data_IF_009887337208
#
_entry.id   IF_009887337208
#
_cell.length_a   1.000
_cell.length_b   1.000
_cell.length_c   1.000
_cell.angle_alpha   90.00
_cell.angle_beta   90.00
_cell.angle_gamma   90.00
#
_symmetry.space_group_name_H-M   'P 1'
#
loop_
_entity.id
_entity.type
_entity.pdbx_description
1 polymer ?
#
# COMPACT_ATOMS: atom_id res chain seq x y z
N UNK A 1 20.66 5.64 12.64
CA UNK A 1 19.13 5.43 13.88
C UNK A 1 18.33 4.92 12.70
N UNK A 2 17.98 3.51 12.53
CA UNK A 2 17.22 2.95 11.85
C UNK A 2 15.64 3.31 11.98
N UNK A 3 15.31 3.71 11.00
CA UNK A 3 13.44 5.08 10.75
C UNK A 3 12.88 3.94 11.64
N UNK A 4 11.32 4.03 11.54
CA UNK A 4 10.67 2.95 12.63
C UNK A 4 10.02 2.77 11.50
N UNK A 5 9.18 1.33 10.86
CA UNK A 5 8.37 1.78 10.04
C UNK A 5 7.05 1.05 10.55
N UNK A 6 6.30 2.18 10.49
CA UNK A 6 4.95 2.20 10.83
C UNK A 6 3.90 3.83 10.63
N UNK A 7 3.04 3.86 10.98
CA UNK A 7 1.83 4.55 10.46
C UNK A 7 1.17 4.74 9.24
N UNK A 8 0.95 5.85 8.50
CA UNK A 8 0.64 5.91 7.09
C UNK A 8 1.71 5.67 5.75
N UNK A 9 1.48 4.61 5.33
CA UNK A 9 2.70 4.69 4.16
C UNK A 9 2.16 4.07 2.86
N UNK A 10 1.58 5.18 2.26
CA UNK A 10 0.82 4.92 0.84
C UNK A 10 1.53 4.33 -0.33
N UNK A 11 1.04 3.49 -1.02
CA UNK A 11 1.16 2.83 -2.04
C UNK A 11 1.20 3.99 -3.69
N UNK A 12 2.55 4.75 -3.70
CA UNK A 12 2.63 5.66 -4.78
C UNK A 12 2.05 4.86 -5.97
N UNK A 13 1.16 5.17 -7.19
CA UNK A 13 0.84 5.11 -8.52
C UNK A 13 2.40 4.84 -9.36
N UNK A 14 2.48 4.46 -10.56
CA UNK A 14 3.16 4.36 -11.36
C UNK A 14 2.18 5.45 -12.52
N UNK A 15 2.78 6.91 -12.65
CA UNK A 15 2.24 7.69 -13.53
C UNK A 15 2.89 7.40 -15.21
N UNK A 16 1.89 7.36 -16.24
CA UNK A 16 2.29 7.00 -17.50
C UNK A 16 2.32 8.31 -18.72
N UNK A 17 3.00 8.97 -19.69
CA UNK A 17 2.58 9.43 -20.35
C UNK A 17 1.95 8.93 -21.55
N UNK A 18 1.77 9.64 -22.66
CA UNK A 18 0.89 9.30 -23.70
C UNK A 18 1.26 8.43 -25.01
N UNK A 19 2.70 8.10 -24.65
CA UNK A 19 4.01 7.05 -24.95
C UNK A 19 3.97 5.69 -24.73
N UNK A 20 3.52 5.77 -23.16
CA UNK A 20 3.66 4.32 -21.99
C UNK A 20 4.83 4.58 -20.90
N UNK A 21 5.16 5.62 -21.23
CA UNK A 21 6.94 6.29 -20.25
C UNK A 21 6.16 6.71 -19.00
N UNK A 22 7.27 6.39 -18.04
CA UNK A 22 7.01 7.05 -16.82
C UNK A 22 7.06 8.39 -16.38
N UNK A 23 6.09 9.21 -16.22
CA UNK A 23 5.70 10.66 -16.16
C UNK A 23 6.81 11.35 -15.15
N UNK A 24 7.83 11.13 -14.59
CA UNK A 24 8.54 11.95 -13.55
C UNK A 24 8.08 13.31 -12.75
N UNK A 25 7.43 13.89 -13.38
CA UNK A 25 7.16 14.98 -12.94
C UNK A 25 5.58 15.04 -12.12
N UNK A 26 4.83 13.96 -13.03
CA UNK A 26 3.93 13.63 -12.24
C UNK A 26 4.30 12.71 -10.79
N UNK A 27 5.19 11.71 -10.81
CA UNK A 27 5.26 11.01 -9.95
C UNK A 27 6.15 11.98 -8.72
N UNK A 28 6.95 12.94 -9.33
CA UNK A 28 7.27 13.88 -8.07
C UNK A 28 6.30 14.46 -7.44
N UNK A 29 5.50 15.16 -7.77
CA UNK A 29 4.15 16.03 -7.54
C UNK A 29 3.38 14.81 -6.68
N UNK A 30 3.32 13.39 -6.67
CA UNK A 30 2.15 12.74 -5.91
C UNK A 30 3.30 12.28 -4.45
N UNK A 31 4.40 11.90 -4.71
CA UNK A 31 5.70 12.04 -3.51
C UNK A 31 5.39 13.32 -2.82
N UNK A 32 5.57 14.34 -3.41
CA UNK A 32 5.42 15.79 -2.74
C UNK A 32 4.26 16.02 -1.76
N UNK A 33 3.52 15.54 -2.50
CA UNK A 33 2.09 15.59 -1.78
C UNK A 33 1.64 14.53 -0.66
N UNK A 34 2.34 13.76 -0.66
CA UNK A 34 2.14 12.39 0.36
C UNK A 34 3.07 12.93 1.56
N UNK A 35 3.82 13.87 1.58
CA UNK A 35 4.96 14.06 2.79
C UNK A 35 4.18 15.33 2.92
N UNK A 36 3.50 16.22 2.19
CA UNK A 36 2.78 17.39 2.45
C UNK A 36 1.57 17.09 3.61
N UNK A 37 0.91 16.19 2.75
CA UNK A 37 -0.20 15.61 4.01
C UNK A 37 0.02 15.28 5.01
N UNK A 38 1.25 14.78 4.90
CA UNK A 38 1.73 14.25 6.56
C UNK A 38 2.03 12.68 6.84
N UNK A 39 2.19 12.17 5.82
CA UNK A 39 2.07 10.65 5.54
C UNK A 39 3.99 10.28 5.80
N UNK A 40 3.87 9.19 6.87
CA UNK A 40 5.37 8.63 7.66
C UNK A 40 6.38 8.05 6.35
N UNK A 41 5.93 8.06 5.46
CA UNK A 41 6.94 6.71 3.96
C UNK A 41 6.36 6.89 3.15
N UNK A 42 6.53 6.32 2.26
CA UNK A 42 5.94 5.71 0.81
C UNK A 42 6.55 4.30 0.68
N UNK A 43 5.70 3.60 -0.41
CA UNK A 43 5.71 2.63 -0.52
C UNK A 43 5.43 2.18 -2.19
N UNK A 44 6.32 1.43 -2.87
CA UNK A 44 5.72 0.79 -4.20
C UNK A 44 5.08 -0.73 -4.49
N UNK A 45 3.99 -1.05 -4.46
CA UNK A 45 3.40 -2.07 -4.67
C UNK A 45 2.73 -2.41 -5.53
N UNK A 46 1.00 -3.41 -5.86
CA UNK A 46 0.39 -3.52 -6.77
C UNK A 46 0.18 -2.76 -7.67
N UNK A 47 -0.58 -1.51 -6.45
CA UNK A 47 -1.06 -0.32 -7.47
C UNK A 47 0.11 0.77 -8.17
N UNK A 48 1.35 0.78 -8.27
CA UNK A 48 2.30 1.06 -8.11
C UNK A 48 2.49 -0.07 -9.99
N UNK A 49 1.68 -0.44 -10.50
CA UNK A 49 1.49 -1.49 -11.22
C UNK A 49 2.57 -2.37 -11.60
N UNK A 50 3.41 -2.54 -10.60
CA UNK A 50 5.11 -3.23 -10.89
C UNK A 50 4.93 -5.00 -11.43
N UNK A 51 3.80 -5.54 -11.98
CA UNK A 51 3.57 -6.62 -12.67
C UNK A 51 3.44 -6.26 -14.19
N UNK A 52 3.31 -5.03 -14.36
CA UNK A 52 3.56 -4.42 -15.65
C UNK A 52 4.80 -3.44 -15.81
N UNK A 53 5.47 -3.55 -14.67
CA UNK A 53 6.83 -2.61 -15.36
C UNK A 53 7.76 -3.71 -15.86
N UNK A 54 9.29 -3.68 -16.39
CA UNK A 54 9.90 -4.56 -16.73
C UNK A 54 10.66 -4.32 -15.85
N UNK A 55 11.93 -5.14 -15.30
CA UNK A 55 12.61 -5.46 -14.50
C UNK A 55 13.35 -4.19 -14.13
N UNK A 56 14.25 -3.14 -15.43
CA UNK A 56 14.75 -2.04 -15.31
C UNK A 56 13.93 -0.99 -14.61
N UNK A 57 12.75 -0.88 -15.31
CA UNK A 57 11.45 0.12 -14.70
C UNK A 57 11.56 -0.04 -13.26
N UNK A 58 11.34 -1.05 -12.96
CA UNK A 58 11.11 -1.51 -10.95
C UNK A 58 11.81 -1.22 -10.68
N UNK A 59 13.67 -1.46 -11.05
CA UNK A 59 14.43 -1.33 -10.17
C UNK A 59 14.68 0.65 -10.14
N UNK A 60 14.44 0.93 -11.40
CA UNK A 60 14.67 2.30 -11.32
C UNK A 60 13.50 3.34 -10.92
N UNK A 61 12.24 2.68 -10.74
CA UNK A 61 11.47 3.28 -10.00
C UNK A 61 11.84 3.28 -8.72
N UNK A 62 11.94 2.18 -7.38
CA UNK A 62 12.54 2.31 -6.21
C UNK A 62 13.90 3.30 -5.98
N UNK A 63 14.57 3.37 -6.60
CA UNK A 63 16.03 4.07 -6.78
C UNK A 63 15.31 5.82 -6.79
N UNK A 64 14.08 6.25 -7.89
CA UNK A 64 13.51 7.32 -8.12
C UNK A 64 13.22 7.60 -6.60
N UNK A 65 12.03 6.74 -6.26
CA UNK A 65 10.79 7.11 -4.90
C UNK A 65 12.24 7.25 -3.79
N UNK A 66 13.14 6.81 -3.51
CA UNK A 66 14.47 6.71 -2.74
C UNK A 66 15.10 8.30 -2.64
N UNK A 67 15.59 8.89 -3.71
CA UNK A 67 15.66 10.24 -4.16
C UNK A 67 14.63 11.15 -3.85
N UNK A 68 13.32 11.14 -4.43
CA UNK A 68 12.22 11.85 -4.83
C UNK A 68 11.37 12.00 -2.87
N UNK A 69 11.98 10.68 -2.08
CA UNK A 69 11.34 11.45 -0.88
C UNK A 69 12.57 11.59 -0.04
N UNK A 70 14.04 11.84 -0.45
CA UNK A 70 14.95 12.73 0.27
C UNK A 70 14.62 13.07 1.81
N UNK A 71 15.04 11.77 2.48
CA UNK A 71 14.92 11.27 3.82
C UNK A 71 13.51 12.00 4.19
N UNK A 72 12.75 12.52 4.13
CA UNK A 72 11.41 12.88 4.72
C UNK A 72 10.55 11.61 5.19
N UNK A 73 10.76 10.35 5.04
CA UNK A 73 10.29 9.12 5.00
C UNK A 73 10.43 7.87 4.98
N UNK A 74 9.96 7.08 5.77
CA UNK A 74 10.40 5.66 5.07
C UNK A 74 10.00 5.78 3.65
N UNK A 75 11.09 4.60 2.99
CA UNK A 75 10.92 4.08 1.46
C UNK A 75 10.87 2.57 1.57
N UNK A 76 9.55 2.19 1.05
CA UNK A 76 9.34 0.65 0.94
C UNK A 76 9.78 0.05 -0.37
N UNK A 77 10.65 -1.02 -0.73
CA UNK A 77 10.01 -1.29 -2.00
C UNK A 77 10.06 -2.49 -2.26
N UNK A 78 9.00 -2.94 -3.15
CA UNK A 78 8.09 -3.82 -2.96
C UNK A 78 9.44 -5.04 -4.60
N UNK A 79 9.25 -6.55 -3.78
CA UNK A 79 10.84 -7.29 -4.46
C UNK A 79 10.04 -8.27 -4.56
N UNK A 80 8.29 -8.85 -4.64
CA UNK A 80 7.79 -9.82 -4.67
C UNK A 80 8.14 -10.51 -6.70
N UNK A 81 8.23 -11.37 -6.58
CA UNK A 81 8.63 -12.14 -8.10
C UNK A 81 8.59 -13.96 -8.36
N UNK A 82 8.19 -14.35 -9.46
CA UNK A 82 7.52 -15.56 -9.49
C UNK A 82 8.95 -16.67 -9.37
N UNK A 83 9.86 -16.33 -9.06
CA UNK A 83 11.14 -17.35 -8.65
C UNK A 83 12.12 -16.52 -7.24
N UNK A 84 12.91 -17.36 -6.59
CA UNK A 84 13.11 -16.98 -5.43
C UNK A 84 14.88 -16.19 -6.07
N UNK A 85 15.54 -16.34 -6.96
CA UNK A 85 16.65 -16.20 -7.43
C UNK A 85 16.35 -14.81 -7.66
N UNK A 86 14.92 -14.27 -8.66
CA UNK A 86 14.40 -12.95 -9.18
C UNK A 86 14.13 -12.28 -8.43
N UNK A 87 13.25 -12.69 -6.97
CA UNK A 87 13.17 -11.62 -5.64
C UNK A 87 14.17 -11.26 -5.00
N UNK A 88 15.43 -11.97 -4.96
CA UNK A 88 16.26 -11.63 -4.15
C UNK A 88 17.44 -10.87 -5.15
N UNK A 89 17.45 -10.67 -5.99
CA UNK A 89 18.11 -9.58 -6.95
C UNK A 89 16.99 -8.05 -7.18
N UNK A 90 16.03 -8.33 -7.25
CA UNK A 90 15.04 -7.32 -6.33
C UNK A 90 15.15 -6.78 -5.15
N UNK A 91 15.27 -7.50 -4.17
CA UNK A 91 15.59 -7.07 -3.12
C UNK A 91 16.93 -6.18 -3.02
N UNK A 92 18.27 -6.68 -3.34
CA UNK A 92 19.18 -6.40 -3.26
C UNK A 92 19.22 -5.11 -4.43
N UNK A 93 18.64 -5.21 -5.64
CA UNK A 93 18.45 -3.53 -5.94
C UNK A 93 17.71 -2.71 -4.83
N UNK A 94 16.74 -2.76 -4.59
CA UNK A 94 15.89 -2.03 -3.56
C UNK A 94 16.81 -1.58 -2.58
N UNK A 95 17.60 -2.65 -1.69
CA UNK A 95 18.71 -2.14 -0.43
C UNK A 95 19.92 -1.14 -1.28
N UNK A 96 20.30 -1.80 -2.19
CA UNK A 96 21.32 -0.74 -2.70
C UNK A 96 20.55 0.53 -3.42
N UNK A 97 19.41 0.48 -3.76
CA UNK A 97 18.62 2.06 -3.65
C UNK A 97 19.17 3.25 -2.48
N UNK A 98 18.49 2.49 -1.44
CA UNK A 98 18.73 2.81 -0.27
C UNK A 98 17.37 2.58 0.50
N UNK A 99 16.31 2.03 -0.23
CA UNK A 99 15.05 1.85 0.45
C UNK A 99 15.44 1.30 2.74
N UNK A 100 14.26 1.70 3.38
CA UNK A 100 14.54 1.47 4.66
C UNK A 100 13.99 0.00 4.39
N UNK A 101 13.06 -0.79 4.36
CA UNK A 101 12.17 -2.11 4.28
C UNK A 101 11.94 -2.33 2.49
N UNK A 102 11.49 -3.84 2.38
CA UNK A 102 11.15 -4.62 1.18
C UNK A 102 9.84 -5.15 1.65
N UNK A 103 9.37 -5.17 0.77
CA UNK A 103 8.16 -6.49 1.03
C UNK A 103 7.67 -7.06 -0.22
N UNK A 104 7.20 -7.93 0.16
CA UNK A 104 6.97 -9.11 -1.04
C UNK A 104 5.75 -9.96 -1.10
N UNK A 105 4.94 -10.43 -2.13
CA UNK A 105 3.61 -11.09 -1.93
C UNK A 105 4.72 -12.71 -2.67
N UNK A 106 4.24 -13.35 -2.45
CA UNK A 106 4.46 -15.17 -3.03
C UNK A 106 4.04 -15.03 -4.28
N UNK A 107 5.13 -15.99 -4.84
CA UNK A 107 5.18 -15.93 -6.29
C UNK A 107 3.16 -16.24 -6.46
N UNK A 108 2.95 -15.83 -7.93
CA UNK A 108 1.39 -15.69 -7.88
C UNK A 108 0.95 -16.54 -8.97
N UNK A 109 1.81 -16.85 -10.05
CA UNK A 109 1.25 -17.64 -11.10
C UNK A 109 0.88 -19.44 -10.92
N UNK A 110 1.20 -20.00 -9.94
CA UNK A 110 0.74 -20.93 -9.23
C UNK A 110 1.14 -21.16 -7.75
N UNK A 111 0.10 -21.82 -7.43
CA UNK A 111 -0.30 -22.13 -6.08
C UNK A 111 0.92 -23.10 -5.13
N UNK A 112 1.84 -22.81 -4.28
CA UNK A 112 3.08 -23.28 -4.04
C UNK A 112 2.48 -23.67 -2.34
N UNK A 113 3.10 -25.27 -1.81
CA UNK A 113 3.28 -25.47 -0.99
C UNK A 113 3.68 -25.15 -0.09
N UNK A 114 3.83 -24.84 1.46
CA UNK A 114 4.34 -23.90 2.74
C UNK A 114 5.51 -24.08 2.71
N UNK A 115 6.24 -25.27 2.27
CA UNK A 115 7.44 -25.67 2.96
C UNK A 115 8.61 -24.95 1.31
N UNK A 116 7.97 -24.83 0.25
CA UNK A 116 8.38 -23.97 -1.02
C UNK A 116 8.13 -22.56 -0.93
N UNK A 117 7.06 -21.84 0.02
CA UNK A 117 6.70 -20.52 0.55
C UNK A 117 7.80 -20.20 1.52
N UNK A 118 7.94 -21.09 2.32
CA UNK A 118 9.31 -20.66 3.26
C UNK A 118 10.83 -20.65 3.01
N UNK A 119 10.89 -21.77 1.73
CA UNK A 119 12.42 -21.38 0.93
C UNK A 119 12.47 -19.67 0.86
N UNK A 120 11.31 -19.10 0.12
CA UNK A 120 11.04 -18.47 -0.69
C UNK A 120 11.42 -17.07 0.29
N UNK A 121 10.50 -17.08 1.12
CA UNK A 121 10.49 -16.08 2.32
C UNK A 121 11.78 -15.76 3.02
N UNK A 122 12.47 -17.31 3.24
CA UNK A 122 13.18 -17.51 4.29
C UNK A 122 14.90 -16.67 3.37
N UNK A 123 14.96 -17.37 2.29
CA UNK A 123 15.83 -16.82 1.54
C UNK A 123 15.99 -15.43 1.07
N UNK A 124 14.39 -14.55 1.12
CA UNK A 124 14.36 -13.11 1.16
C UNK A 124 14.73 -12.52 2.07
N UNK A 125 14.07 -12.90 3.39
CA UNK A 125 14.75 -12.41 4.76
C UNK A 125 16.29 -11.92 5.05
N UNK A 126 17.18 -13.66 4.76
CA UNK A 126 18.33 -13.66 4.41
C UNK A 126 19.03 -13.33 3.70
N UNK A 127 18.51 -12.38 3.12
CA UNK A 127 19.55 -11.93 1.26
C UNK A 127 19.89 -10.49 1.41
N UNK A 128 19.04 -9.58 2.48
CA UNK A 128 19.26 -8.29 2.51
C UNK A 128 19.03 -7.97 4.47
N UNK A 129 19.53 -6.91 4.60
CA UNK A 129 19.52 -6.29 6.40
C UNK A 129 18.35 -5.96 6.80
N UNK A 130 17.78 -5.66 5.62
CA UNK A 130 16.45 -4.06 5.90
C UNK A 130 15.48 -5.42 5.95
N UNK A 131 14.40 -4.70 6.70
CA UNK A 131 12.89 -5.57 7.49
C UNK A 131 12.26 -6.11 6.19
N UNK A 132 12.01 -6.89 5.74
CA UNK A 132 10.98 -7.50 5.41
C UNK A 132 9.20 -7.70 5.76
N UNK A 133 8.43 -7.18 4.70
CA UNK A 133 6.90 -6.77 5.15
C UNK A 133 6.65 -8.18 4.02
N UNK A 134 5.96 -9.14 4.62
CA UNK A 134 5.38 -10.33 4.31
C UNK A 134 4.15 -9.56 3.60
N UNK A 135 3.56 -9.48 2.40
CA UNK A 135 2.45 -9.29 1.59
C UNK A 135 1.11 -10.50 1.77
N UNK A 136 0.20 -10.76 1.94
CA UNK A 136 -0.83 -11.72 1.21
C UNK A 136 -1.88 -10.77 0.12
N UNK A 137 -1.76 -10.93 -0.92
CA UNK A 137 -2.15 -10.22 -1.74
C UNK A 137 -3.68 -10.99 -2.29
N UNK A 138 -4.04 -12.12 -1.42
CA UNK A 138 -4.98 -13.24 -1.99
C UNK A 138 -6.33 -12.72 -2.02
N UNK A 139 -6.88 -11.33 -1.53
CA UNK A 139 -7.74 -10.62 -2.57
C UNK A 139 -8.09 -10.21 -3.58
N UNK A 140 -6.51 -10.22 -4.02
CA UNK A 140 -6.43 -10.00 -6.20
C UNK A 140 -5.75 -10.80 -6.79
N UNK A 141 -4.68 -11.37 -6.34
CA UNK A 141 -3.71 -12.13 -6.77
C UNK A 141 -3.06 -13.51 -6.02
N UNK A 142 -2.84 -14.85 -6.59
CA UNK A 142 -2.45 -15.32 -5.55
C UNK A 142 -3.33 -16.30 -4.45
N UNK A 143 -2.76 -17.30 -3.81
CA UNK A 143 -2.75 -17.62 -2.83
C UNK A 143 -2.80 -16.80 -1.18
N UNK A 144 -3.77 -17.37 -0.09
CA UNK A 144 -3.76 -17.17 0.97
C UNK A 144 -2.72 -17.21 1.52
N UNK A 145 -2.12 -17.16 2.70
CA UNK A 145 -0.95 -17.19 3.60
C UNK A 145 -1.56 -17.60 4.88
N UNK A 146 -0.86 -18.66 5.66
CA UNK A 146 -1.64 -18.75 6.90
C UNK A 146 -1.10 -17.89 8.26
N UNK A 147 -2.05 -17.93 9.18
CA UNK A 147 -1.37 -17.89 10.55
C UNK A 147 -0.40 -18.47 11.05
N UNK A 148 0.01 -19.86 10.70
CA UNK A 148 0.65 -20.79 11.51
C UNK A 148 1.72 -20.27 10.85
N UNK A 149 1.68 -19.95 8.94
CA UNK A 149 3.20 -19.61 8.43
C UNK A 149 3.69 -18.46 8.85
N UNK A 150 3.15 -17.27 8.97
CA UNK A 150 3.00 -16.01 9.65
C UNK A 150 4.15 -16.01 11.02
N UNK A 151 3.24 -16.81 11.85
CA UNK A 151 3.98 -16.74 13.19
C UNK A 151 5.48 -17.75 13.34
N UNK A 152 5.80 -19.06 12.10
CA UNK A 152 6.67 -19.55 12.39
C UNK A 152 7.68 -18.10 11.27
N UNK A 153 7.21 -17.52 10.60
CA UNK A 153 8.92 -16.63 9.97
C UNK A 153 8.91 -15.68 11.20
N UNK A 154 7.60 -15.19 12.09
CA UNK A 154 8.04 -14.42 13.16
C UNK A 154 9.11 -14.81 14.26
N UNK A 155 8.60 -16.46 14.21
CA UNK A 155 9.76 -16.81 15.45
C UNK A 155 11.16 -17.12 14.80
N UNK A 156 11.63 -16.97 14.08
CA UNK A 156 12.91 -17.40 13.40
C UNK A 156 13.80 -16.12 13.22
N UNK A 157 12.83 -15.28 12.56
CA UNK A 157 13.52 -14.32 11.81
C UNK A 157 13.21 -12.47 13.32
N UNK A 158 12.26 -12.99 14.41
CA UNK A 158 11.67 -11.70 15.05
C UNK A 158 11.18 -10.57 14.66
N UNK A 159 10.84 -9.79 15.44
CA UNK A 159 9.57 -8.72 15.08
C UNK A 159 10.16 -7.50 14.40
N UNK A 160 11.99 -7.31 14.40
CA UNK A 160 12.00 -6.20 14.26
C UNK A 160 12.47 -6.52 12.27
N UNK A 161 12.62 -7.92 11.49
CA UNK A 161 12.81 -8.01 10.75
C UNK A 161 11.83 -8.66 10.05
N UNK A 162 10.76 -8.95 10.37
CA UNK A 162 10.03 -9.04 9.75
C UNK A 162 7.94 -8.83 10.66
N UNK A 163 7.53 -7.94 9.35
CA UNK A 163 6.46 -7.12 9.23
C UNK A 163 5.23 -8.25 8.42
N UNK A 164 4.08 -7.84 8.64
CA UNK A 164 3.15 -8.29 7.64
C UNK A 164 1.61 -7.17 7.17
N UNK A 165 1.17 -7.64 6.09
CA UNK A 165 0.34 -7.02 5.43
C UNK A 165 -0.64 -8.07 4.67
N UNK A 166 -1.53 -8.90 6.14
CA UNK A 166 -2.24 -10.01 5.85
C UNK A 166 -3.72 -9.71 5.27
N UNK A 167 -3.49 -9.10 3.38
CA UNK A 167 -4.80 -8.68 3.04
C UNK A 167 -5.91 -10.06 2.35
N UNK A 168 -5.42 -11.34 3.22
CA UNK A 168 -6.29 -12.34 2.32
C UNK A 168 -7.40 -12.17 3.49
N UNK A 169 -8.74 -12.41 2.72
CA UNK A 169 -10.20 -12.45 3.25
C UNK A 169 -10.29 -13.63 3.54
N UNK A 170 -11.21 -13.21 5.41
CA UNK A 170 -11.36 -12.16 5.80
C UNK A 170 -10.72 -11.42 6.61
N UNK A 171 -10.10 -9.89 6.03
CA UNK A 171 -8.72 -9.47 7.14
C UNK A 171 -9.25 -9.01 7.79
N UNK A 172 -10.16 -8.61 8.92
CA UNK A 172 -9.90 -8.45 10.34
C UNK A 172 -9.95 -9.27 10.96
N UNK A 173 -10.83 -10.59 10.84
CA UNK A 173 -10.41 -12.16 11.71
C UNK A 173 -8.88 -12.62 11.70
N UNK A 174 -8.42 -12.27 10.28
CA UNK A 174 -7.04 -12.77 10.16
C UNK A 174 -6.05 -11.94 10.85
N UNK A 175 -6.17 -10.65 10.89
CA UNK A 175 -5.37 -9.86 12.06
C UNK A 175 -5.67 -10.04 13.13
N UNK A 176 -6.61 -10.61 13.62
CA UNK A 176 -7.18 -10.94 15.39
C UNK A 176 -6.08 -12.26 15.41
N UNK A 177 -6.11 -13.39 14.62
CA UNK A 177 -5.65 -14.54 14.69
C UNK A 177 -3.83 -14.58 14.88
N UNK A 178 -3.88 -13.94 13.94
CA UNK A 178 -2.11 -13.03 13.96
C UNK A 178 -1.50 -12.74 15.06
N UNK A 179 -2.70 -11.45 15.90
CA UNK A 179 -1.99 -11.05 17.19
C UNK A 179 -2.11 -11.84 18.20
N UNK A 180 -3.12 -12.91 17.98
CA UNK A 180 -3.53 -13.77 19.35
C UNK A 180 -2.36 -14.53 19.18
N UNK A 181 -2.27 -15.27 17.80
CA UNK A 181 -1.45 -16.15 17.98
C UNK A 181 0.31 -15.98 17.94
N UNK A 182 0.35 -15.05 17.31
CA UNK A 182 1.98 -14.36 17.81
C UNK A 182 2.02 -13.80 19.40
N UNK A 183 0.99 -13.87 20.06
CA UNK A 183 1.24 -12.94 21.12
C UNK A 183 1.07 -11.91 21.51
N UNK A 184 0.84 -10.61 20.43
CA UNK A 184 0.99 -9.39 20.36
C UNK A 184 2.40 -8.78 19.40
N UNK A 185 3.28 -9.90 19.18
CA UNK A 185 4.45 -9.67 18.25
C UNK A 185 4.01 -9.03 16.89
N UNK A 186 3.54 -9.67 16.26
CA UNK A 186 3.28 -9.36 14.84
C UNK A 186 2.61 -7.77 14.90
N UNK A 187 3.77 -7.28 14.25
CA UNK A 187 3.50 -5.76 13.53
C UNK A 187 2.60 -6.18 12.15
N UNK A 188 1.80 -5.42 12.20
CA UNK A 188 0.88 -5.65 10.82
C UNK A 188 0.81 -4.64 10.35
N UNK A 189 0.00 -4.23 8.68
CA UNK A 189 -0.28 -3.26 8.71
C UNK A 189 -1.87 -3.29 7.60
N UNK A 190 -2.68 -2.68 7.74
CA UNK A 190 -3.65 -2.56 6.77
C UNK A 190 -3.84 -2.53 5.15
N UNK A 191 -4.34 -2.49 4.17
CA UNK A 191 -4.12 -2.54 3.17
C UNK A 191 -5.09 -2.73 2.24
N UNK A 192 -6.49 -2.21 3.27
CA UNK A 192 -7.82 -2.26 2.53
C UNK A 192 -8.46 -1.06 1.75
N UNK A 193 -7.51 -0.34 1.68
CA UNK A 193 -7.61 1.08 0.56
C UNK A 193 -8.53 2.31 1.56
N UNK A 194 -8.41 1.87 3.17
CA UNK A 194 -9.16 2.65 4.19
C UNK A 194 -10.67 2.19 4.36
N UNK A 195 -11.53 1.04 3.83
CA UNK A 195 -12.75 0.68 3.99
C UNK A 195 -12.77 -0.26 5.07
N UNK A 196 -11.50 -0.90 5.53
CA UNK A 196 -11.72 -2.10 7.26
C UNK A 196 -10.49 -0.96 7.85
N UNK A 197 -10.54 0.02 8.04
CA UNK A 197 -9.35 0.58 8.38
C UNK A 197 -9.50 1.01 9.93
N UNK A 198 -10.77 1.26 10.37
CA UNK A 198 -11.44 1.47 11.56
C UNK A 198 -11.45 0.35 12.72
N UNK A 199 -11.73 -0.84 11.81
CA UNK A 199 -11.68 -2.20 11.97
C UNK A 199 -10.55 -2.99 12.94
N UNK A 200 -9.74 -2.52 11.42
CA UNK A 200 -8.24 -3.15 11.83
C UNK A 200 -7.57 -2.36 12.86
N UNK A 201 -7.61 -1.35 12.95
CA UNK A 201 -7.34 -0.13 13.87
C UNK A 201 -7.65 -0.95 15.46
N UNK A 202 -8.74 -0.92 15.34
CA UNK A 202 -9.30 -1.61 16.84
C UNK A 202 -8.66 -3.38 16.97
N UNK A 203 -8.07 -3.64 16.14
CA UNK A 203 -7.44 -5.32 16.61
C UNK A 203 -5.93 -5.01 16.54
N UNK A 204 -5.52 -4.06 16.23
CA UNK A 204 -3.79 -3.68 16.74
C UNK A 204 -2.88 -3.51 15.48
N UNK A 205 -3.77 -2.89 14.54
CA UNK A 205 -2.07 -2.44 13.71
C UNK A 205 -1.46 -1.56 14.11
N UNK A 206 -0.10 -1.47 13.27
CA UNK A 206 0.85 -0.14 13.51
C UNK A 206 0.81 0.48 12.47
N UNK A 207 -0.02 0.53 11.35
CA UNK A 207 -0.40 1.61 10.36
C UNK A 207 -0.56 0.26 8.73
N UNK A 208 -1.18 1.40 8.40
CA UNK A 208 -2.11 1.06 7.30
C UNK A 208 -1.23 1.52 5.47
N UNK A 209 -1.26 1.11 4.39
CA UNK A 209 -0.67 0.59 3.00
C UNK A 209 -1.50 1.48 2.30
N UNK A 210 -2.69 2.19 2.05
CA UNK A 210 -3.48 2.84 1.11
C UNK A 210 -2.83 2.95 -0.20
N UNK A 211 -3.77 3.03 -1.58
CA UNK A 211 -3.26 4.57 -2.24
C UNK A 211 -3.33 5.52 -1.94
N UNK A 212 -2.86 6.31 -2.89
CA UNK A 212 -2.40 7.82 -2.88
C UNK A 212 -3.77 8.68 -2.71
N UNK A 213 -4.85 7.90 -3.93
CA UNK A 213 -5.69 8.68 -4.19
C UNK A 213 -6.68 9.85 -2.84
N UNK A 214 -6.52 9.12 -1.68
CA UNK A 214 -7.49 9.26 -0.55
C UNK A 214 -6.88 9.45 0.32
N UNK A 215 -5.41 9.79 0.01
CA UNK A 215 -4.28 9.63 1.57
C UNK A 215 -5.12 11.01 2.07
N UNK A 216 -4.99 12.20 2.44
CA UNK A 216 -5.73 13.09 3.19
C UNK A 216 -6.86 13.10 3.58
N UNK A 217 -7.82 11.90 3.94
CA UNK A 217 -8.78 11.47 4.39
C UNK A 217 -8.44 10.72 4.68
N UNK A 218 -7.12 9.50 4.63
CA UNK A 218 -6.95 8.21 5.27
C UNK A 218 -6.06 8.44 6.56
N UNK A 219 -5.09 9.78 6.02
CA UNK A 219 -4.26 10.48 7.53
C UNK A 219 -5.07 11.11 8.43
N UNK A 220 -6.01 11.74 8.05
CA UNK A 220 -7.38 12.39 8.83
C UNK A 220 -8.07 11.72 10.03
N UNK A 221 -8.28 10.67 9.19
CA UNK A 221 -9.01 9.50 9.79
C UNK A 221 -7.95 8.62 10.53
N UNK A 222 -6.83 8.22 10.84
CA UNK A 222 -5.56 7.30 11.66
C UNK A 222 -5.56 8.63 12.61
N UNK A 223 -5.41 9.91 12.03
CA UNK A 223 -5.69 10.54 13.41
C UNK A 223 -6.34 10.84 14.25
N UNK A 224 -7.59 11.18 13.61
CA UNK A 224 -8.75 11.05 14.67
C UNK A 224 -8.97 9.83 15.63
N UNK A 225 -8.68 8.36 15.11
CA UNK A 225 -8.82 7.32 15.56
C UNK A 225 -6.98 7.12 17.15
N UNK A 226 -6.30 7.50 16.41
CA UNK A 226 -5.18 7.75 17.79
C UNK A 226 -5.37 8.54 18.84
N UNK A 227 -6.65 9.63 18.76
CA UNK A 227 -6.80 10.95 19.43
C UNK A 227 -8.20 10.42 20.51
N UNK A 228 -8.30 8.97 19.53
CA UNK A 228 -10.02 8.48 20.35
C UNK A 228 -11.29 9.31 19.66
N UNK A 229 -11.18 10.46 18.73
CA UNK A 229 -12.01 10.90 17.99
C UNK A 229 -12.91 10.16 17.35
N UNK A 230 -13.89 9.17 17.47
CA UNK A 230 -14.13 8.22 16.86
C UNK A 230 -15.58 8.85 15.75
N UNK A 231 -15.96 10.23 16.30
CA UNK A 231 -17.31 10.58 15.70
C UNK A 231 -16.57 11.10 14.53
N UNK A 232 -15.09 11.91 14.33
CA UNK A 232 -14.66 12.12 12.93
C UNK A 232 -13.83 10.92 12.36
N UNK A 233 -13.69 10.17 13.01
CA UNK A 233 -13.33 8.83 12.03
C UNK A 233 -14.17 8.80 11.38
N UNK A 234 -15.50 8.26 11.80
CA UNK A 234 -16.29 7.78 10.73
C UNK A 234 -16.90 9.10 10.11
N UNK A 235 -16.92 10.34 10.16
CA UNK A 235 -17.31 11.07 9.11
C UNK A 235 -16.56 10.86 7.69
N UNK A 236 -15.21 11.09 8.10
CA UNK A 236 -14.49 10.88 6.73
C UNK A 236 -14.52 9.68 6.43
N UNK A 237 -14.62 8.23 6.75
CA UNK A 237 -14.70 7.02 6.59
C UNK A 237 -15.76 6.44 5.71
N UNK A 238 -17.51 7.34 5.93
CA UNK A 238 -17.97 6.92 4.63
C UNK A 238 -18.14 7.27 3.55
N UNK A 239 -17.83 8.34 3.14
CA UNK A 239 -17.18 8.79 1.64
C UNK A 239 -16.02 7.87 1.27
N UNK A 240 -14.95 7.25 1.88
CA UNK A 240 -13.62 6.47 1.77
C UNK A 240 -14.37 5.36 1.26
N UNK A 241 -15.72 4.58 2.33
CA UNK A 241 -15.92 3.58 2.00
C UNK A 241 -16.78 3.53 0.46
N UNK A 242 -17.59 4.37 -0.10
CA UNK A 242 -18.31 4.43 -1.33
C UNK A 242 -17.31 4.04 -2.57
N UNK A 243 -16.10 5.45 -1.98
CA UNK A 243 -15.30 5.17 -3.02
C UNK A 243 -14.78 4.12 -3.57
N UNK A 244 -13.97 3.08 -2.28
CA UNK A 244 -13.55 1.50 -2.06
C UNK A 244 -14.51 0.60 -2.81
N UNK A 245 -15.32 0.94 -2.72
CA UNK A 245 -16.55 -0.28 -3.17
C UNK A 245 -16.54 -0.11 -4.76
N UNK A 246 -16.63 1.15 -5.45
CA UNK A 246 -16.27 1.27 -6.56
C UNK A 246 -15.32 0.93 -7.27
N UNK A 247 -13.75 1.07 -6.58
CA UNK A 247 -12.84 0.33 -6.89
C UNK A 247 -12.75 -1.11 -6.94
N UNK A 248 -13.47 -1.74 -5.70
CA UNK A 248 -13.46 -3.23 -5.66
C UNK A 248 -14.23 -3.78 -7.05
N UNK A 249 -15.32 -3.05 -7.53
CA UNK A 249 -15.87 -3.29 -8.32
C UNK A 249 -14.94 -4.70 -9.66
N UNK A 250 -13.94 -4.13 -9.87
CA UNK A 250 -12.82 -4.54 -10.76
C UNK A 250 -12.17 -5.29 -10.35
N UNK A 251 -11.60 -5.55 -9.28
CA UNK A 251 -10.30 -5.72 -8.73
C UNK A 251 -9.26 -4.57 -9.13
N UNK A 252 -8.29 -5.34 -9.15
CA UNK A 252 -7.22 -4.07 -9.33
C UNK A 252 -7.09 -3.45 -10.57
N UNK A 253 -7.59 -3.80 -11.27
CA UNK A 253 -7.73 -2.87 -12.69
C UNK A 253 -8.95 -1.50 -12.45
N UNK A 254 -9.79 -2.04 -11.38
CA UNK A 254 -10.88 -1.03 -10.49
C UNK A 254 -9.97 0.47 -9.71
N UNK A 255 -9.48 -0.24 -8.52
CA UNK A 255 -8.69 0.46 -8.18
C UNK A 255 -7.43 1.17 -8.64
N UNK A 256 -6.71 0.89 -10.03
CA UNK A 256 -5.97 1.32 -10.69
C UNK A 256 -6.79 2.42 -11.83
N UNK A 257 -7.93 1.96 -11.78
CA UNK A 257 -8.94 3.41 -13.32
C UNK A 257 -9.10 4.53 -12.34
N UNK A 258 -9.66 4.15 -10.71
CA UNK A 258 -10.36 4.84 -9.91
C UNK A 258 -9.32 5.97 -9.53
N UNK A 259 -8.40 5.36 -8.99
CA UNK A 259 -7.21 5.81 -7.68
C UNK A 259 -6.37 6.83 -9.10
N UNK A 260 -6.16 6.57 -10.54
CA UNK A 260 -5.71 7.81 -11.43
C UNK A 260 -6.28 8.49 -11.63
N UNK A 261 -8.02 8.26 -11.98
CA UNK A 261 -8.92 9.16 -12.45
C UNK A 261 -8.72 10.43 -10.95
N UNK A 262 -8.58 9.90 -9.81
CA UNK A 262 -9.22 11.04 -8.57
C UNK A 262 -7.51 11.70 -8.45
N UNK A 263 -6.76 10.91 -8.81
CA UNK A 263 -5.67 11.57 -8.84
C UNK A 263 -5.32 12.71 -10.06
N UNK A 264 -6.06 12.28 -11.32
CA UNK A 264 -5.91 13.79 -12.46
C UNK A 264 -6.73 14.65 -11.98
N UNK A 265 -7.85 14.42 -11.30
CA UNK A 265 -8.90 15.45 -10.59
C UNK A 265 -8.16 16.40 -8.94
N UNK A 266 -7.40 15.41 -8.59
CA UNK A 266 -6.89 16.50 -7.72
C UNK A 266 -5.36 17.45 -8.21
N UNK A 267 -5.21 17.56 -9.73
CA UNK A 267 -4.10 17.97 -10.42
C UNK A 267 -2.41 17.56 -10.24
N UNK A 268 -2.60 16.09 -9.25
CA UNK A 268 -1.16 15.42 -9.26
C UNK A 268 -0.79 14.55 -10.25
N UNK A 269 -1.91 13.88 -11.20
CA UNK A 269 -1.30 13.13 -12.18
C UNK A 269 -1.81 14.49 -14.08
N UNK A 270 -1.08 14.73 -14.78
CA UNK A 270 -1.46 15.09 -15.95
C UNK A 270 -2.62 13.88 -17.19
N UNK A 271 -2.11 12.99 -16.54
CA UNK A 271 -2.89 11.35 -16.96
C UNK A 271 -3.33 10.57 -16.51
N UNK A 272 -4.26 9.81 -16.67
CA UNK A 272 -4.70 8.47 -16.04
C UNK A 272 -4.54 7.19 -16.87
N UNK A 273 -3.91 7.61 -17.68
CA UNK A 273 -2.72 6.23 -18.34
C UNK A 273 -2.24 5.13 -17.88
N UNK A 274 -2.76 3.89 -18.13
CA UNK A 274 -2.47 2.95 -17.07
C UNK A 274 -1.14 1.99 -18.17
N UNK A 275 -0.44 0.95 -18.17
CA UNK A 275 0.21 0.05 -18.71
C UNK A 275 -0.67 -1.05 -19.09
N UNK A 276 -0.72 -1.05 -20.60
CA UNK A 276 -1.66 -2.18 -20.70
C UNK A 276 -0.95 -3.72 -20.80
N UNK A 277 -1.68 -4.71 -20.45
CA UNK A 277 -2.75 -5.15 -20.93
C UNK A 277 -4.18 -4.94 -19.62
N UNK A 278 -4.99 -4.70 -19.75
CA UNK A 278 -5.60 -4.31 -18.24
C UNK A 278 -7.66 -4.66 -18.75
N UNK A 279 -8.10 -5.34 -18.40
CA UNK A 279 -9.88 -5.76 -18.52
C UNK A 279 -10.43 -4.53 -17.68
N UNK A 280 -10.50 -3.52 -17.92
CA UNK A 280 -11.84 -2.75 -17.15
C UNK A 280 -11.34 -1.04 -17.05
N UNK A 281 -12.25 -0.64 -17.94
CA UNK A 281 -11.69 0.79 -17.93
C UNK A 281 -13.32 1.52 -17.13
N UNK A 282 -12.91 2.81 -16.46
CA UNK A 282 -13.47 3.53 -15.73
C UNK A 282 -14.87 4.04 -17.05
N UNK A 283 -15.93 3.64 -16.71
CA UNK A 283 -17.15 4.24 -17.78
C UNK A 283 -17.83 5.95 -16.56
N UNK A 284 -18.37 6.63 -17.68
CA UNK A 284 -18.85 7.50 -17.24
C UNK A 284 -19.53 8.27 -16.13
N UNK A 285 -20.83 6.94 -16.23
CA UNK A 285 -21.89 6.95 -14.97
C UNK A 285 -20.63 6.65 -13.06
N UNK A 286 -19.76 5.72 -13.62
CA UNK A 286 -18.68 5.35 -12.22
C UNK A 286 -17.98 6.54 -11.80
N UNK A 287 -17.62 7.08 -12.97
CA UNK A 287 -16.61 8.18 -13.25
C UNK A 287 -17.34 9.73 -12.37
N UNK A 288 -18.79 10.01 -12.93
CA UNK A 288 -19.40 10.55 -12.16
C UNK A 288 -19.94 10.55 -10.79
N UNK A 289 -19.98 9.25 -9.93
CA UNK A 289 -20.49 8.93 -8.88
C UNK A 289 -19.10 8.85 -7.94
N UNK A 290 -17.97 8.93 -8.47
CA UNK A 290 -16.46 8.75 -8.13
C UNK A 290 -16.47 10.50 -7.54
N UNK A 291 -16.51 11.13 -8.26
CA UNK A 291 -16.80 12.74 -8.18
C UNK A 291 -17.59 12.69 -7.50
N UNK A 292 -18.79 12.83 -7.42
CA UNK A 292 -19.55 13.13 -5.95
C UNK A 292 -19.14 12.68 -4.67
N UNK A 293 -18.44 11.62 -4.64
CA UNK A 293 -18.36 10.90 -3.32
C UNK A 293 -16.90 11.66 -3.02
N UNK A 294 -15.68 11.67 -3.56
CA UNK A 294 -14.61 12.59 -3.66
C UNK A 294 -14.99 14.55 -3.27
N UNK A 295 -15.78 14.71 -3.55
CA UNK A 295 -16.41 15.95 -2.97
C UNK A 295 -16.99 16.22 -1.63
N UNK A 296 -18.00 15.13 -1.30
CA UNK A 296 -18.11 14.83 -0.20
C UNK A 296 -17.36 14.46 0.66
N UNK A 297 -16.27 13.52 0.25
CA UNK A 297 -15.11 14.03 1.35
C UNK A 297 -14.13 15.16 1.30
N UNK A 298 -14.15 15.97 0.59
CA UNK A 298 -13.11 17.48 0.58
C UNK A 298 -13.92 18.25 1.44
N UNK A 299 -15.35 18.55 1.01
CA UNK A 299 -16.14 19.32 1.83
C UNK A 299 -16.09 18.88 4.09
N UNK A 300 -16.18 17.33 3.72
CA UNK A 300 -15.73 17.01 5.73
C UNK A 300 -14.43 17.21 5.89
N UNK A 301 -13.50 17.56 5.00
CA UNK A 301 -11.69 17.58 5.24
C UNK A 301 -12.02 19.41 5.54
N UNK A 302 -12.69 19.82 4.42
CA UNK A 302 -12.38 21.14 4.69
C UNK A 302 -13.36 21.75 5.99
N UNK A 303 -14.11 21.26 6.33
CA UNK A 303 -14.99 21.90 7.70
C UNK A 303 -14.21 21.91 9.00
N UNK A 304 -12.86 20.88 9.09
CA UNK A 304 -11.99 21.29 10.42
C UNK A 304 -11.41 22.40 10.24
N UNK A 305 -10.90 22.85 9.01
CA UNK A 305 -10.28 23.84 9.18
C UNK A 305 -10.48 25.28 9.49
N UNK A 306 -12.20 25.64 9.82
CA UNK A 306 -13.04 26.44 10.60
C UNK A 306 -12.74 26.33 11.68
N UNK A 307 -13.16 25.37 12.46
CA UNK A 307 -12.70 25.23 13.81
C UNK A 307 -11.44 25.37 15.05
N UNK A 308 -10.61 25.91 13.80
CA UNK A 308 -9.50 26.21 14.68
C UNK A 308 -9.16 27.61 14.39
N UNK A 309 -9.99 28.55 14.48
CA UNK A 309 -9.43 30.39 14.88
C UNK A 309 -10.62 30.69 15.56
N UNK A 310 -11.14 30.09 16.39
CA UNK A 310 -11.88 30.70 17.54
C UNK A 310 -11.34 30.54 18.88
#
# INVERSE_FOLDING_TARGET
MTKRIEGVLPIVHTPFDGQGEIDVDSLQREVDWVFEVGAEGICSAMVSELLRLTTQERNSLNRTLVQMADGRGVVVGSVGAESTKQAIEYAHAAEEAGCDAIMAIPPISTAIPDAALWEYFSALANSVTVPLIVQDASSYVGAAISTQFYVRLLDEFGPDKILFKPEGAPIGPNISDLRDASNGRARMFDGSGGVLLIDAFRRGIVGTMPGVDLLDGIIEMWRALKLGNEQRAYEIYFPICGIVALQLQAGLDGFLAIEKHILVRRGIFKSDSRRMPYSWSLDRETEEEVDRLLDMLLDKLASDSSTKDV
#
